data_IF_899196110238
#
_entry.id   IF_899196110238
#
_cell.length_a   1.000
_cell.length_b   1.000
_cell.length_c   1.000
_cell.angle_alpha   90.00
_cell.angle_beta   90.00
_cell.angle_gamma   90.00
#
_symmetry.space_group_name_H-M   'P 1'
#
loop_
_entity.id
_entity.type
_entity.pdbx_description
1 polymer ?
#
# COMPACT_ATOMS: atom_id res chain seq x y z
N UNK A 1 -10.75 -14.00 -4.91
CA UNK A 1 -9.55 -12.56 -6.06
C UNK A 1 -10.04 -12.38 -6.88
N UNK A 2 -10.15 -12.37 -7.82
CA UNK A 2 -10.56 -11.08 -9.54
C UNK A 2 -11.88 -10.30 -8.88
N UNK A 3 -12.78 -11.09 -8.53
CA UNK A 3 -14.08 -10.79 -7.62
C UNK A 3 -13.98 -9.28 -6.57
N UNK A 4 -12.92 -9.56 -5.22
CA UNK A 4 -12.21 -8.89 -4.40
C UNK A 4 -11.82 -7.39 -4.80
N UNK A 5 -11.19 -7.53 -6.15
CA UNK A 5 -10.70 -6.36 -6.77
C UNK A 5 -11.95 -5.38 -7.44
N UNK A 6 -12.81 -5.96 -7.60
CA UNK A 6 -14.16 -5.44 -8.10
C UNK A 6 -15.32 -4.65 -7.49
N UNK A 7 -15.32 -5.17 -5.61
CA UNK A 7 -15.94 -4.15 -4.71
C UNK A 7 -15.59 -3.37 -4.18
N UNK A 8 -16.46 -2.05 -4.60
CA UNK A 8 -16.19 -0.96 -4.30
C UNK A 8 -15.76 -0.85 -2.73
N UNK A 9 -14.54 -0.09 -2.18
CA UNK A 9 -14.20 0.31 -1.09
C UNK A 9 -14.97 1.12 0.16
N UNK A 10 -15.93 1.48 -0.86
CA UNK A 10 -16.68 2.88 -0.20
C UNK A 10 -17.67 1.76 0.38
N UNK A 11 -18.56 0.36 -0.71
CA UNK A 11 -18.88 -0.65 0.06
C UNK A 11 -18.61 -1.44 1.37
N UNK A 12 -17.43 -1.84 1.19
CA UNK A 12 -16.95 -2.78 2.61
C UNK A 12 -16.52 -2.10 3.59
N UNK A 13 -16.28 -0.85 3.51
CA UNK A 13 -16.26 0.55 4.79
C UNK A 13 -16.75 0.80 5.72
N UNK A 14 -17.93 0.65 5.53
CA UNK A 14 -19.53 0.63 6.52
C UNK A 14 -19.34 -0.62 7.45
N UNK A 15 -19.33 -1.75 7.07
CA UNK A 15 -18.96 -2.63 7.48
C UNK A 15 -18.23 -2.84 8.49
N UNK A 16 -16.98 -2.77 7.85
CA UNK A 16 -15.81 -3.13 8.41
C UNK A 16 -15.62 -1.56 10.01
N UNK A 17 -16.22 -0.21 9.31
CA UNK A 17 -16.00 0.68 10.81
C UNK A 17 -16.96 0.39 11.72
N UNK A 18 -18.48 -0.49 11.58
CA UNK A 18 -19.01 -0.76 12.56
C UNK A 18 -18.25 -2.05 13.35
N UNK A 19 -17.17 -2.84 12.78
CA UNK A 19 -16.70 -3.62 13.48
C UNK A 19 -15.53 -3.09 14.15
N UNK A 20 -15.00 -2.43 14.20
CA UNK A 20 -13.94 -1.91 14.19
C UNK A 20 -14.49 -1.19 15.45
N UNK A 21 -15.83 0.19 15.57
CA UNK A 21 -16.33 0.47 16.82
C UNK A 21 -16.79 0.05 17.78
N UNK A 22 -17.39 -1.48 17.19
CA UNK A 22 -17.81 -2.31 18.47
C UNK A 22 -16.66 -3.10 19.14
N UNK A 23 -15.35 -2.90 18.34
CA UNK A 23 -14.15 -3.80 19.18
C UNK A 23 -13.59 -2.51 19.86
N UNK A 24 -14.16 -1.29 19.73
CA UNK A 24 -13.42 -0.11 20.85
C UNK A 24 -11.79 0.43 19.92
N UNK A 25 -12.02 0.13 18.91
CA UNK A 25 -10.64 0.45 17.97
C UNK A 25 -10.62 1.61 17.67
N UNK A 26 -11.99 2.57 17.27
CA UNK A 26 -11.90 3.58 16.41
C UNK A 26 -11.06 5.01 17.46
N UNK A 27 -10.77 5.84 16.73
CA UNK A 27 -9.85 6.91 17.78
C UNK A 27 -8.70 6.17 17.99
N UNK A 28 -8.00 5.27 17.11
CA UNK A 28 -6.38 4.67 16.79
C UNK A 28 -6.20 4.51 15.85
N UNK A 29 -4.60 4.00 15.56
CA UNK A 29 -4.09 3.82 14.19
C UNK A 29 -4.27 1.97 13.99
N UNK A 30 -4.78 1.35 15.03
CA UNK A 30 -5.41 0.00 14.56
C UNK A 30 -5.87 0.10 13.74
N UNK A 31 -7.16 0.19 13.09
CA UNK A 31 -8.40 0.07 11.84
C UNK A 31 -7.17 0.53 10.65
N UNK A 32 -6.44 1.06 10.62
CA UNK A 32 -5.59 1.61 9.44
C UNK A 32 -4.24 0.77 9.50
N UNK A 33 -3.61 -0.22 10.15
CA UNK A 33 -2.96 -0.95 9.92
C UNK A 33 -3.24 -2.14 9.92
N UNK A 34 -4.19 -2.75 10.50
CA UNK A 34 -4.68 -4.13 10.81
C UNK A 34 -4.70 -4.80 9.29
N UNK A 35 -5.90 -3.42 8.54
CA UNK A 35 -5.86 -4.37 7.38
C UNK A 35 -4.25 -4.92 6.20
N UNK A 36 -3.12 -4.35 7.10
CA UNK A 36 -2.07 -3.90 6.00
C UNK A 36 -1.45 -4.98 6.11
N UNK A 37 -1.33 -5.16 7.44
CA UNK A 37 -0.10 -6.70 8.40
C UNK A 37 -1.10 -7.70 7.84
N UNK A 38 -2.74 -8.08 7.89
CA UNK A 38 -3.10 -8.73 7.30
C UNK A 38 -3.34 -9.17 5.77
N UNK A 39 -2.39 -8.45 4.67
CA UNK A 39 -2.16 -8.50 3.65
C UNK A 39 -3.85 -8.70 3.26
N UNK A 40 -4.50 -7.95 3.65
CA UNK A 40 -6.24 -8.00 2.58
C UNK A 40 -6.19 -7.13 1.70
N UNK A 41 -5.52 -6.31 1.01
CA UNK A 41 -5.42 -5.75 0.01
C UNK A 41 -5.04 -6.38 -1.59
N UNK A 42 -6.25 -6.56 -1.82
CA UNK A 42 -6.56 -7.68 -3.08
C UNK A 42 -5.24 -6.76 -4.37
N UNK A 43 -5.23 -5.64 -4.63
CA UNK A 43 -4.18 -5.17 -5.36
C UNK A 43 -2.89 -6.03 -5.46
N UNK A 44 -2.21 -6.13 -3.85
CA UNK A 44 -0.98 -6.54 -4.23
C UNK A 44 -0.69 -7.91 -4.17
N UNK A 45 -1.70 -9.22 -3.63
CA UNK A 45 -2.02 -10.28 -3.95
C UNK A 45 -2.13 -10.62 -5.03
N UNK A 46 -2.96 -9.87 -6.12
CA UNK A 46 -3.13 -9.92 -7.19
C UNK A 46 -1.67 -9.72 -8.16
N UNK A 47 -1.16 -9.23 -7.61
CA UNK A 47 0.18 -8.44 -8.25
C UNK A 47 1.31 -9.75 -8.08
N UNK A 48 1.56 -10.25 -6.83
CA UNK A 48 2.37 -11.22 -6.57
C UNK A 48 1.63 -12.59 -7.25
N UNK A 49 0.74 -12.49 -7.12
CA UNK A 49 0.07 -13.92 -7.91
C UNK A 49 0.73 -13.62 -9.49
N UNK A 50 0.33 -12.85 -10.16
CA UNK A 50 0.83 -12.85 -11.62
C UNK A 50 2.21 -12.53 -12.12
N UNK A 51 2.99 -11.86 -10.55
CA UNK A 51 4.07 -11.83 -11.11
C UNK A 51 4.86 -13.90 -11.13
N UNK A 52 4.20 -14.45 -9.73
CA UNK A 52 4.19 -15.80 -10.09
C UNK A 52 4.53 -16.99 -10.73
N UNK A 53 3.35 -16.46 -11.46
CA UNK A 53 2.65 -17.14 -12.70
C UNK A 53 3.75 -16.76 -14.35
N UNK A 54 3.93 -15.63 -14.25
CA UNK A 54 5.43 -15.66 -14.77
C UNK A 54 6.61 -16.15 -15.12
N UNK A 55 6.65 -16.94 -13.87
CA UNK A 55 8.04 -17.29 -13.42
C UNK A 55 8.04 -19.07 -14.80
N UNK A 56 9.24 -19.15 -15.10
CA UNK A 56 9.28 -20.23 -15.75
C UNK A 56 9.35 -21.62 -14.74
N UNK A 57 8.33 -22.95 -15.02
CA UNK A 57 8.11 -23.82 -14.44
C UNK A 57 9.34 -24.96 -14.07
N UNK A 58 10.56 -24.58 -14.52
CA UNK A 58 11.44 -25.41 -14.91
C UNK A 58 12.46 -24.90 -13.44
N UNK A 59 12.45 -23.84 -13.23
CA UNK A 59 12.98 -23.75 -12.22
C UNK A 59 12.79 -24.01 -10.86
N UNK A 60 11.01 -24.28 -10.55
CA UNK A 60 10.95 -25.00 -9.87
C UNK A 60 11.13 -26.76 -9.89
N UNK A 61 10.75 -27.37 -10.61
CA UNK A 61 11.23 -28.25 -11.58
C UNK A 61 12.73 -29.28 -11.35
N UNK A 62 13.44 -28.05 -11.18
CA UNK A 62 14.86 -28.50 -11.30
C UNK A 62 15.25 -28.37 -9.81
N UNK A 63 14.58 -26.94 -8.94
CA UNK A 63 14.93 -27.28 -7.76
C UNK A 63 14.08 -28.73 -6.83
N UNK A 64 13.25 -29.30 -7.67
CA UNK A 64 12.29 -30.29 -7.13
C UNK A 64 13.47 -31.77 -6.99
N UNK A 65 14.11 -31.48 -7.96
CA UNK A 65 14.81 -32.91 -8.63
C UNK A 65 16.27 -32.98 -8.06
N UNK A 66 16.49 -31.57 -7.66
CA UNK A 66 17.58 -31.27 -6.72
C UNK A 66 17.37 -31.51 -5.26
N UNK A 67 16.34 -31.87 -4.88
CA UNK A 67 15.46 -32.63 -3.34
C UNK A 67 15.23 -31.75 -2.55
N UNK A 68 14.99 -29.92 -3.11
CA UNK A 68 14.18 -29.19 -2.21
C UNK A 68 13.03 -29.05 -1.92
N UNK A 69 13.06 -29.02 -0.59
CA UNK A 69 11.69 -28.98 -0.01
C UNK A 69 10.81 -27.51 -0.54
N UNK A 70 9.63 -27.39 -0.60
CA UNK A 70 8.71 -26.51 -0.96
C UNK A 70 9.08 -24.71 -0.06
N UNK A 71 9.20 -25.13 1.20
CA UNK A 71 9.71 -23.98 1.74
C UNK A 71 11.23 -23.63 1.58
N UNK A 72 12.07 -24.65 1.30
CA UNK A 72 13.40 -24.06 0.74
C UNK A 72 13.62 -23.23 -1.00
N UNK A 73 12.44 -24.38 -1.69
CA UNK A 73 12.09 -23.20 -3.17
C UNK A 73 11.92 -21.96 -2.92
N UNK A 74 10.87 -21.60 -1.96
CA UNK A 74 10.02 -20.46 -1.60
C UNK A 74 11.03 -19.15 -0.83
N UNK A 75 11.80 -19.73 -0.49
CA UNK A 75 12.75 -18.70 0.39
C UNK A 75 14.44 -18.43 -0.61
N UNK A 76 14.66 -19.53 -1.07
CA UNK A 76 15.56 -19.15 -2.17
C UNK A 76 15.62 -18.99 -3.75
N UNK A 77 14.34 -19.36 -4.23
CA UNK A 77 14.44 -19.05 -5.03
C UNK A 77 13.31 -18.16 -6.20
N UNK A 78 12.11 -18.60 -5.29
CA UNK A 78 11.30 -17.76 -5.69
C UNK A 78 11.29 -16.12 -5.00
N UNK A 79 11.11 -16.21 -3.75
CA UNK A 79 11.53 -14.98 -2.89
C UNK A 79 12.13 -13.85 -3.45
N UNK A 80 13.85 -14.36 -3.69
CA UNK A 80 14.95 -13.36 -4.90
C UNK A 80 13.79 -12.81 -5.25
N UNK A 81 13.71 -13.99 -6.73
CA UNK A 81 12.80 -13.40 -7.95
C UNK A 81 11.50 -12.51 -7.91
N UNK A 82 11.17 -12.48 -6.76
CA UNK A 82 9.48 -11.54 -6.55
C UNK A 82 9.88 -10.55 -5.97
N UNK A 83 11.66 -9.95 -5.76
CA UNK A 83 11.85 -8.30 -4.58
C UNK A 83 11.59 -7.64 -5.91
N UNK A 84 11.60 -7.55 -7.31
CA UNK A 84 11.37 -5.96 -8.14
C UNK A 84 9.56 -5.80 -7.77
N UNK A 85 9.20 -6.90 -8.11
CA UNK A 85 7.29 -7.11 -7.57
C UNK A 85 7.33 -6.65 -5.73
N UNK A 86 7.51 -7.13 -5.62
CA UNK A 86 8.18 -6.68 -3.41
C UNK A 86 8.37 -5.25 -3.77
N UNK A 87 8.97 -4.77 -4.28
CA UNK A 87 9.72 -3.48 -4.78
C UNK A 87 8.75 -2.64 -5.18
N UNK A 88 7.83 -2.77 -6.18
CA UNK A 88 7.15 -2.28 -7.16
C UNK A 88 5.50 -1.96 -5.73
N UNK A 89 5.45 -2.81 -4.97
CA UNK A 89 4.13 -3.18 -4.15
C UNK A 89 4.57 -2.29 -3.08
N UNK A 90 5.78 -2.01 -2.24
CA UNK A 90 6.31 -1.21 -1.12
C UNK A 90 6.25 0.01 -1.45
N UNK A 91 6.59 0.61 -3.21
CA UNK A 91 6.45 1.84 -3.67
C UNK A 91 4.92 2.13 -3.53
N UNK A 92 3.84 0.99 -4.04
CA UNK A 92 2.46 1.57 -4.06
C UNK A 92 1.82 1.82 -3.12
N UNK A 93 2.36 0.93 -1.76
CA UNK A 93 1.76 0.78 -0.84
C UNK A 93 2.04 2.13 0.16
N UNK A 94 3.46 2.58 0.34
CA UNK A 94 3.72 4.08 0.60
C UNK A 94 2.94 4.85 0.24
N UNK A 95 3.13 5.25 -1.55
CA UNK A 95 2.19 6.57 -1.80
C UNK A 95 0.68 5.92 -1.64
N UNK A 96 0.30 5.31 -1.55
CA UNK A 96 -1.28 5.14 -0.76
C UNK A 96 -1.80 5.66 0.25
N UNK A 97 -0.92 4.57 1.13
CA UNK A 97 -0.73 5.33 2.22
C UNK A 97 -0.48 6.49 3.15
N UNK A 98 0.54 7.50 2.09
CA UNK A 98 1.25 8.63 2.70
C UNK A 98 -0.29 9.50 1.93
N UNK A 99 -1.12 9.35 0.87
CA UNK A 99 -1.70 9.80 0.71
C UNK A 99 -3.60 9.52 1.44
N UNK A 100 -3.56 8.62 1.81
CA UNK A 100 -4.91 7.80 2.72
C UNK A 100 -5.65 9.64 3.58
N UNK A 101 -6.78 9.78 2.84
CA UNK A 101 -7.30 10.99 3.76
C UNK A 101 -8.07 10.14 4.17
N UNK A 102 -9.38 9.46 3.21
CA UNK A 102 -10.41 9.05 3.94
C UNK A 102 -10.46 8.41 5.05
N UNK A 103 -9.46 6.72 4.81
CA UNK A 103 -9.18 5.78 6.25
C UNK A 103 -9.15 6.67 7.48
N UNK A 104 -8.11 7.35 7.17
CA UNK A 104 -7.86 8.56 8.59
C UNK A 104 -9.27 9.40 9.11
N UNK A 105 -9.94 9.98 8.50
CA UNK A 105 -11.07 10.90 8.40
C UNK A 105 -11.94 9.79 9.45
N UNK A 106 -12.38 8.84 8.93
CA UNK A 106 -13.35 7.78 9.55
C UNK A 106 -13.17 7.73 10.74
N UNK A 107 -11.78 6.77 10.91
CA UNK A 107 -10.92 6.29 12.19
C UNK A 107 -10.55 7.30 13.05
N UNK A 108 -9.72 8.08 12.50
CA UNK A 108 -9.36 9.28 13.57
C UNK A 108 -10.35 10.49 13.96
N UNK A 109 -10.42 10.80 15.26
CA UNK A 109 -11.62 11.86 15.58
C UNK A 109 -10.60 12.81 16.64
N UNK A 110 -9.55 12.32 17.57
CA UNK A 110 -8.67 13.30 18.13
C UNK A 110 -7.70 13.98 17.09
N UNK A 111 -7.74 15.67 16.65
CA UNK A 111 -6.73 16.08 16.26
C UNK A 111 -5.10 15.91 16.74
N UNK A 112 -4.65 14.91 17.57
CA UNK A 112 -3.39 14.70 17.75
C UNK A 112 -2.80 13.65 17.09
N UNK A 113 -4.06 12.89 16.80
CA UNK A 113 -4.19 12.00 16.00
C UNK A 113 -3.62 11.93 14.34
N UNK A 114 -4.32 12.68 14.00
CA UNK A 114 -4.45 13.16 12.33
C UNK A 114 -3.20 12.88 11.89
N UNK A 115 -3.35 12.31 10.39
CA UNK A 115 -2.53 12.26 9.55
C UNK A 115 -2.48 13.78 8.76
N UNK A 116 -1.64 13.81 7.96
CA UNK A 116 -1.06 14.96 7.27
C UNK A 116 -1.97 15.32 6.26
N UNK A 117 -2.87 14.75 5.56
CA UNK A 117 -3.20 14.66 4.50
C UNK A 117 -4.77 15.44 5.72
N UNK A 118 -5.45 15.01 6.26
CA UNK A 118 -6.49 15.51 7.85
C UNK A 118 -6.03 16.98 8.06
N UNK A 119 -4.12 16.61 8.28
CA UNK A 119 -4.21 18.22 9.23
C UNK A 119 -4.05 19.20 8.32
N UNK A 120 -3.88 19.35 6.98
CA UNK A 120 -4.11 20.35 6.22
C UNK A 120 -5.38 20.25 6.07
N UNK A 121 -6.56 20.49 6.27
CA UNK A 121 -7.63 20.19 6.18
C UNK A 121 -8.01 21.70 7.21
N UNK A 122 -7.25 21.21 8.38
CA UNK A 122 -7.76 22.01 9.34
C UNK A 122 -7.21 23.71 9.17
N UNK A 123 -6.35 23.97 8.48
CA UNK A 123 -6.00 25.28 7.69
C UNK A 123 -7.16 25.93 6.85
N UNK A 124 -7.86 25.32 6.37
CA UNK A 124 -9.29 25.66 5.67
C UNK A 124 -10.28 25.79 6.62
N UNK A 125 -10.48 27.19 7.77
CA UNK A 125 -11.49 27.03 8.53
C UNK A 125 -12.20 27.27 7.39
N UNK A 126 -13.68 27.31 8.05
CA UNK A 126 -15.12 27.67 7.32
C UNK A 126 -15.34 29.31 7.83
N UNK A 127 -14.89 29.61 9.00
CA UNK A 127 -15.22 30.44 9.64
C UNK A 127 -14.72 31.89 9.40
N UNK A 128 -13.70 32.23 8.15
CA UNK A 128 -13.43 33.71 7.74
C UNK A 128 -11.45 34.00 8.50
N UNK A 129 -10.80 32.87 8.81
CA UNK A 129 -9.49 33.33 8.98
C UNK A 129 -8.62 31.57 8.27
N UNK A 130 -9.18 31.86 7.16
CA UNK A 130 -8.47 30.37 6.29
C UNK A 130 -6.88 31.08 6.59
N UNK A 131 -5.60 30.14 6.94
CA UNK A 131 -4.43 30.47 6.81
C UNK A 131 -3.77 29.92 5.61
N UNK A 132 -3.99 30.50 4.50
CA UNK A 132 -3.45 29.60 2.74
C UNK A 132 -1.82 29.67 3.09
N UNK A 133 -0.70 30.67 4.00
CA UNK A 133 0.07 30.40 3.82
C UNK A 133 0.59 29.67 4.61
N UNK A 134 0.29 28.69 5.68
CA UNK A 134 0.58 27.89 6.60
C UNK A 134 0.04 26.84 5.52
N UNK A 135 -1.16 26.63 5.17
CA UNK A 135 -1.63 25.60 4.13
C UNK A 135 -0.54 25.06 3.02
N UNK A 136 -0.35 26.15 2.43
CA UNK A 136 0.70 26.01 1.17
C UNK A 136 2.47 25.60 1.92
N UNK A 137 2.53 25.70 2.45
CA UNK A 137 3.89 25.56 3.79
C UNK A 137 3.92 23.89 3.91
N UNK A 138 2.64 23.79 4.52
CA UNK A 138 3.12 22.40 4.89
C UNK A 138 2.27 21.59 3.68
N UNK A 139 1.43 21.92 2.37
CA UNK A 139 1.42 20.92 1.57
C UNK A 139 2.83 21.34 0.70
N UNK A 140 3.34 21.74 0.63
CA UNK A 140 5.13 21.84 0.04
C UNK A 140 5.63 21.25 0.98
N UNK A 141 5.97 20.79 2.60
CA UNK A 141 6.61 20.10 3.05
C UNK A 141 6.20 18.60 2.95
N UNK A 142 4.54 18.01 2.80
CA UNK A 142 4.06 16.99 2.87
C UNK A 142 4.68 16.30 1.13
N UNK A 143 4.69 17.04 0.48
CA UNK A 143 5.71 16.57 -1.07
C UNK A 143 7.17 16.21 -0.60
N UNK A 144 7.63 16.35 0.47
CA UNK A 144 9.13 15.88 0.67
C UNK A 144 9.43 14.99 0.65
N UNK A 145 8.71 13.96 1.49
CA UNK A 145 8.59 12.39 1.99
C UNK A 145 8.36 11.64 0.55
N UNK A 146 7.55 12.44 -0.55
CA UNK A 146 7.04 11.16 -1.63
C UNK A 146 8.19 11.44 -2.95
N UNK A 147 8.68 12.79 -2.67
CA UNK A 147 9.94 13.42 -3.82
C UNK A 147 11.32 12.30 -3.16
N UNK A 148 11.75 12.57 -2.35
CA UNK A 148 12.92 11.59 -1.41
C UNK A 148 12.73 10.51 -1.83
N UNK A 149 11.50 9.79 -1.72
CA UNK A 149 11.15 8.18 -1.94
C UNK A 149 10.94 7.84 -2.70
N UNK A 150 10.49 8.76 -4.33
CA UNK A 150 10.68 8.53 -5.41
C UNK A 150 11.98 8.23 -5.73
N UNK A 151 12.97 9.43 -5.41
CA UNK A 151 14.19 9.87 -5.68
C UNK A 151 15.42 8.61 -5.57
N UNK A 152 14.36 8.05 -4.37
CA UNK A 152 15.57 6.86 -3.99
C UNK A 152 15.00 5.66 -4.72
N UNK A 153 13.69 5.15 -5.20
CA UNK A 153 13.55 4.28 -5.81
C UNK A 153 13.08 3.98 -7.39
N UNK A 154 13.04 5.21 -7.82
CA UNK A 154 12.70 6.13 -9.42
C UNK A 154 13.01 4.49 -10.39
N UNK A 155 14.74 3.89 -10.15
CA UNK A 155 15.14 3.06 -10.63
C UNK A 155 14.33 2.00 -10.74
N UNK A 156 13.73 1.40 -9.42
CA UNK A 156 13.02 -0.09 -9.39
C UNK A 156 11.94 0.17 -10.25
N UNK A 157 11.57 1.46 -10.41
CA UNK A 157 10.32 1.44 -11.17
C UNK A 157 10.55 0.97 -12.32
N UNK A 158 11.10 1.49 -13.19
CA UNK A 158 11.56 1.37 -14.54
C UNK A 158 11.78 0.05 -14.47
N UNK A 159 12.42 -0.85 -13.74
CA UNK A 159 13.21 -2.55 -14.17
C UNK A 159 11.22 -2.98 -14.05
N UNK A 160 10.31 -2.88 -13.13
CA UNK A 160 9.63 -3.69 -12.74
C UNK A 160 8.49 -3.62 -14.39
N UNK A 161 8.52 -2.28 -14.25
CA UNK A 161 7.43 -1.82 -15.92
C UNK A 161 8.27 -3.03 -17.04
N UNK A 162 9.21 -2.16 -17.62
CA UNK A 162 10.36 -3.05 -19.07
C UNK A 162 10.27 -4.56 -18.52
N UNK A 163 9.96 -5.70 -17.57
CA UNK A 163 10.53 -6.85 -17.93
C UNK A 163 8.50 -7.49 -18.24
N UNK A 164 7.42 -6.56 -18.14
CA UNK A 164 6.23 -7.29 -19.02
C UNK A 164 6.28 -6.38 -20.41
N UNK A 165 7.11 -5.72 -21.09
CA UNK A 165 6.83 -5.33 -22.09
C UNK A 165 8.07 -5.85 -23.41
N UNK A 166 8.54 -6.88 -22.81
CA UNK A 166 10.04 -7.57 -24.24
C UNK A 166 9.16 -8.78 -24.43
N UNK A 167 8.10 -9.30 -24.09
CA UNK A 167 7.49 -10.59 -24.53
C UNK A 167 5.89 -10.19 -25.11
N UNK A 168 6.63 -9.37 -26.36
CA UNK A 168 5.63 -9.42 -27.81
C UNK A 168 6.04 -10.02 -28.73
#
# INVERSE_FOLDING_TARGET
MIATLLLPFHVVIIPQYIVFNTLGMVNTFTPLLLGKFLATEAFFIFLMVQFLRGMPRELDEAARIDGAGHGRIFASIMLPLLKPALVTSAIFAFIWTWNDFFGPLLYLKDPDLFTLPIALRLFVDQSSASDYGAQMAMAVLALVPVLLFFLIFQRHLVDGVATQGLKG
#
